data_IF_894457907659
#
_entry.id   IF_894457907659
#
_cell.length_a   1.000
_cell.length_b   1.000
_cell.length_c   1.000
_cell.angle_alpha   90.00
_cell.angle_beta   90.00
_cell.angle_gamma   90.00
#
_symmetry.space_group_name_H-M   'P 1'
#
loop_
_entity.id
_entity.type
_entity.pdbx_description
1 polymer ?
#
# COMPACT_ATOMS: atom_id res chain seq x y z
N UNK A 1 12.30 10.33 26.01
CA UNK A 1 12.74 10.19 24.66
C UNK A 1 12.55 8.92 23.61
N UNK A 2 11.77 8.79 22.85
CA UNK A 2 11.93 7.66 22.20
C UNK A 2 13.34 7.58 21.46
N UNK A 3 13.47 5.68 21.52
CA UNK A 3 15.07 5.84 20.98
C UNK A 3 14.94 6.40 19.38
N UNK A 4 16.32 6.30 19.04
CA UNK A 4 16.69 6.26 17.10
C UNK A 4 16.16 5.15 16.61
N UNK A 5 16.21 4.03 17.33
CA UNK A 5 15.65 3.02 16.40
C UNK A 5 13.96 2.68 16.22
N UNK A 6 13.83 3.46 17.67
CA UNK A 6 12.24 3.61 17.40
C UNK A 6 11.26 4.12 15.92
N UNK A 7 12.57 5.22 15.39
CA UNK A 7 11.64 6.49 14.89
C UNK A 7 11.90 6.20 13.60
N UNK A 8 13.62 6.08 13.38
CA UNK A 8 14.26 5.45 12.01
C UNK A 8 13.41 4.61 10.86
N UNK A 9 12.84 4.06 11.09
CA UNK A 9 11.80 3.44 10.19
C UNK A 9 10.05 3.86 9.89
N UNK A 10 10.09 4.82 10.74
CA UNK A 10 9.28 5.92 10.43
C UNK A 10 9.24 6.96 9.42
N UNK A 11 10.98 7.76 9.67
CA UNK A 11 11.35 8.87 8.80
C UNK A 11 11.65 8.09 7.36
N UNK A 12 11.81 7.12 7.37
CA UNK A 12 12.09 6.06 6.07
C UNK A 12 10.82 5.93 5.50
N UNK A 13 9.58 5.22 6.53
CA UNK A 13 8.41 4.86 5.63
C UNK A 13 8.16 6.56 4.80
N UNK A 14 8.37 7.76 5.76
CA UNK A 14 7.68 9.12 5.04
C UNK A 14 8.42 9.48 3.92
N UNK A 15 10.09 9.11 3.91
CA UNK A 15 10.60 9.79 2.94
C UNK A 15 10.12 9.05 1.58
N UNK A 16 10.69 7.83 1.42
CA UNK A 16 10.17 6.77 1.00
C UNK A 16 8.92 6.90 -0.48
N UNK A 17 7.66 7.39 0.64
CA UNK A 17 6.17 8.07 -0.12
C UNK A 17 6.13 8.80 -0.32
N UNK A 18 7.03 9.95 0.20
CA UNK A 18 7.03 11.31 -0.26
C UNK A 18 7.93 11.43 -1.97
N UNK A 19 9.09 10.53 -2.10
CA UNK A 19 9.67 10.19 -3.31
C UNK A 19 8.92 9.36 -4.35
N UNK A 20 7.92 8.18 -3.50
CA UNK A 20 7.47 7.47 -4.57
C UNK A 20 5.97 8.15 -5.18
N UNK A 21 5.75 9.65 -4.32
CA UNK A 21 4.81 10.16 -4.86
C UNK A 21 4.96 11.28 -5.68
N UNK A 22 6.38 11.66 -5.51
CA UNK A 22 6.92 12.59 -6.51
C UNK A 22 7.34 11.94 -8.48
N UNK A 23 7.70 10.76 -7.90
CA UNK A 23 8.67 10.23 -9.43
C UNK A 23 7.33 9.07 -10.26
N UNK A 24 6.89 7.76 -9.28
CA UNK A 24 6.30 7.10 -10.04
C UNK A 24 5.00 6.91 -10.04
N UNK A 25 4.38 7.27 -8.53
CA UNK A 25 3.06 6.86 -8.24
C UNK A 25 2.15 8.14 -8.67
N UNK A 26 2.75 9.60 -8.71
CA UNK A 26 2.19 10.78 -8.72
C UNK A 26 1.35 10.56 -9.96
N UNK A 27 1.85 10.31 -11.12
CA UNK A 27 1.45 10.38 -12.51
C UNK A 27 -0.38 9.64 -12.27
N UNK A 28 -0.09 8.26 -11.92
CA UNK A 28 -1.07 7.54 -11.83
C UNK A 28 -2.08 7.53 -11.08
N UNK A 29 -1.84 8.05 -9.65
CA UNK A 29 -2.65 8.39 -8.62
C UNK A 29 -3.46 9.93 -8.60
N UNK A 30 -2.64 10.90 -9.23
CA UNK A 30 -3.05 12.07 -10.20
C UNK A 30 -4.50 12.07 -11.04
N UNK A 31 -4.08 11.31 -11.91
CA UNK A 31 -5.17 10.66 -12.72
C UNK A 31 -6.01 10.07 -12.98
N UNK A 32 -5.99 9.02 -12.09
CA UNK A 32 -6.93 7.72 -11.63
C UNK A 32 -7.67 7.65 -10.39
N UNK A 33 -7.04 8.58 -9.58
CA UNK A 33 -8.21 8.59 -8.34
C UNK A 33 -9.32 9.80 -8.56
N UNK A 34 -8.93 10.35 -9.60
CA UNK A 34 -9.99 11.55 -9.83
C UNK A 34 -10.91 11.26 -10.84
N UNK A 35 -10.95 9.82 -11.29
CA UNK A 35 -11.97 9.31 -12.69
C UNK A 35 -11.99 8.52 -12.57
N UNK A 36 -13.44 7.72 -13.35
CA UNK A 36 -13.42 6.53 -12.98
C UNK A 36 -12.99 5.20 -13.74
N UNK A 37 -11.98 4.74 -13.06
CA UNK A 37 -11.40 3.64 -13.54
C UNK A 37 -11.56 2.83 -14.67
N UNK A 38 -10.92 2.71 -15.43
CA UNK A 38 -11.26 2.20 -17.06
C UNK A 38 -10.38 1.34 -17.26
N UNK A 39 -10.42 0.91 -18.86
CA UNK A 39 -9.55 -0.16 -19.33
C UNK A 39 -8.16 0.22 -19.81
N UNK A 40 -8.00 1.62 -20.07
CA UNK A 40 -7.07 2.15 -20.15
C UNK A 40 -6.03 2.50 -18.66
N UNK A 41 -6.81 2.49 -17.88
CA UNK A 41 -6.14 2.73 -16.67
C UNK A 41 -5.62 1.49 -16.19
N UNK A 42 -6.45 0.10 -16.30
CA UNK A 42 -6.11 -0.77 -15.92
C UNK A 42 -4.55 -1.42 -16.97
N UNK A 43 -4.57 -1.07 -18.23
CA UNK A 43 -3.35 -1.26 -19.49
C UNK A 43 -2.19 -0.57 -19.00
N UNK A 44 -2.68 1.36 -18.10
CA UNK A 44 -1.25 1.29 -18.01
C UNK A 44 -0.63 1.04 -16.62
N UNK A 45 -1.64 0.92 -15.58
CA UNK A 45 -1.43 0.02 -14.51
C UNK A 45 -0.94 -1.09 -14.22
N UNK A 46 -0.73 -2.01 -15.22
CA UNK A 46 -0.21 -3.26 -15.37
C UNK A 46 1.19 -2.47 -16.20
N UNK A 47 1.10 -1.76 -16.52
CA UNK A 47 2.75 -1.28 -17.37
C UNK A 47 3.71 -0.87 -16.22
N UNK A 48 3.27 -0.15 -15.60
CA UNK A 48 3.92 0.91 -14.64
C UNK A 48 4.69 0.01 -13.45
N UNK A 49 3.93 -1.09 -12.68
CA UNK A 49 3.94 -2.24 -12.39
C UNK A 49 5.11 -3.37 -12.73
N UNK A 50 5.30 -3.12 -13.71
CA UNK A 50 5.58 -4.70 -14.73
C UNK A 50 4.65 -5.81 -14.89
N UNK A 51 3.69 -5.67 -14.66
CA UNK A 51 2.86 -6.88 -14.54
C UNK A 51 2.93 -7.57 -15.85
N UNK A 52 3.15 -6.92 -17.11
CA UNK A 52 2.94 -7.97 -18.26
C UNK A 52 4.12 -8.75 -18.62
N UNK A 53 5.15 -8.78 -17.80
CA UNK A 53 5.93 -9.96 -18.25
C UNK A 53 5.76 -11.37 -18.18
N UNK A 54 5.95 -11.86 -18.74
CA UNK A 54 5.93 -13.37 -18.78
C UNK A 54 4.69 -13.80 -19.11
N UNK A 55 4.51 -15.37 -18.26
CA UNK A 55 3.06 -15.80 -18.21
C UNK A 55 1.88 -15.61 -17.68
N UNK A 56 2.20 -14.68 -16.39
CA UNK A 56 1.67 -14.24 -15.56
C UNK A 56 1.44 -12.30 -16.72
N UNK A 57 1.58 -12.00 -17.37
CA UNK A 57 1.13 -10.99 -17.75
C UNK A 57 0.80 -11.33 -19.22
N UNK A 58 0.98 -12.26 -20.40
CA UNK A 58 -0.74 -11.95 -20.70
C UNK A 58 -2.01 -12.69 -20.20
N UNK A 59 -1.78 -13.46 -18.88
CA UNK A 59 -3.01 -14.03 -18.41
C UNK A 59 -3.38 -12.07 -17.74
N UNK A 60 -3.31 -11.67 -17.17
CA UNK A 60 -3.06 -10.59 -16.48
C UNK A 60 -3.91 -9.32 -17.92
N UNK A 61 -3.32 -9.32 -19.11
CA UNK A 61 -3.91 -8.59 -19.91
C UNK A 61 -5.33 -9.18 -20.72
N UNK A 62 -5.98 -10.21 -20.93
CA UNK A 62 -6.75 -10.81 -21.58
C UNK A 62 -7.78 -10.96 -20.17
N UNK A 63 -7.28 -11.13 -18.82
CA UNK A 63 -8.23 -11.28 -17.51
C UNK A 63 -8.93 -9.72 -17.85
N UNK A 64 -8.36 -8.75 -18.52
CA UNK A 64 -9.43 -7.94 -18.09
C UNK A 64 -10.72 -7.94 -19.14
N UNK A 65 -10.93 -8.72 -20.04
CA UNK A 65 -12.30 -8.78 -20.91
C UNK A 65 -12.94 -9.86 -20.34
N UNK A 66 -12.58 -10.52 -19.15
CA UNK A 66 -13.19 -11.65 -18.46
C UNK A 66 -13.45 -11.15 -17.52
N UNK A 67 -12.81 -10.52 -16.10
CA UNK A 67 -13.06 -9.99 -14.50
C UNK A 67 -13.25 -8.87 -14.83
N UNK A 68 -12.96 -7.58 -15.75
CA UNK A 68 -13.11 -6.17 -15.61
C UNK A 68 -14.64 -6.03 -15.69
N UNK A 69 -15.54 -6.98 -15.81
CA UNK A 69 -16.80 -6.62 -15.92
C UNK A 69 -17.36 -6.93 -14.16
N UNK A 70 -17.21 -7.45 -13.48
CA UNK A 70 -17.45 -8.15 -11.98
C UNK A 70 -16.43 -7.24 -11.42
N UNK A 71 -15.29 -6.33 -11.63
CA UNK A 71 -14.52 -5.41 -10.81
C UNK A 71 -15.33 -3.97 -11.10
N UNK A 72 -15.99 -3.70 -12.45
CA UNK A 72 -16.10 -2.21 -12.62
C UNK A 72 -16.97 -1.61 -11.76
N UNK A 73 -17.89 -1.95 -10.92
CA UNK A 73 -18.95 -1.74 -10.30
C UNK A 73 -17.23 -0.91 -9.36
N UNK A 74 -17.09 -1.96 -8.16
CA UNK A 74 -16.19 -1.32 -6.91
C UNK A 74 -14.93 0.10 -7.74
N UNK A 75 -15.17 -0.18 -9.22
CA UNK A 75 -14.06 1.05 -9.83
C UNK A 75 -14.70 2.23 -10.78
N UNK A 76 -16.32 2.25 -10.61
CA UNK A 76 -17.24 2.90 -11.66
C UNK A 76 -17.24 4.42 -10.79
N UNK A 77 -17.40 4.36 -9.52
CA UNK A 77 -17.51 5.75 -8.46
C UNK A 77 -16.78 6.54 -7.99
N UNK A 78 -16.31 7.34 -7.86
CA UNK A 78 -15.43 8.36 -7.34
C UNK A 78 -16.00 7.84 -5.46
N UNK A 79 -15.05 7.54 -4.39
CA UNK A 79 -15.34 7.50 -3.54
C UNK A 79 -15.28 9.04 -3.26
N UNK A 80 -15.20 9.76 -1.72
CA UNK A 80 -14.87 10.78 -1.52
C UNK A 80 -13.59 10.89 -0.68
N UNK A 81 -12.52 11.49 -0.77
CA UNK A 81 -11.48 11.39 -0.20
C UNK A 81 -11.67 10.89 1.26
N UNK A 82 -11.48 9.98 1.87
CA UNK A 82 -11.25 9.32 3.45
C UNK A 82 -12.03 8.62 3.43
N UNK A 83 -13.07 8.10 2.68
CA UNK A 83 -14.31 7.51 2.37
C UNK A 83 -13.97 5.82 2.86
N UNK A 84 -13.67 5.58 4.31
CA UNK A 84 -12.79 4.22 4.42
C UNK A 84 -13.87 3.24 4.29
N UNK A 85 -14.87 3.51 4.78
CA UNK A 85 -16.20 2.50 5.06
C UNK A 85 -16.39 1.87 3.53
N UNK A 86 -17.03 2.86 2.51
CA UNK A 86 -17.35 2.37 1.29
C UNK A 86 -15.90 1.98 0.33
N UNK A 87 -14.53 2.28 1.11
CA UNK A 87 -13.49 1.55 0.52
C UNK A 87 -13.37 0.17 0.26
N UNK A 88 -14.16 0.18 2.33
CA UNK A 88 -13.62 -1.57 2.92
C UNK A 88 -14.82 -2.27 1.93
N UNK A 89 -16.03 -1.85 2.26
CA UNK A 89 -17.24 -2.99 1.58
C UNK A 89 -16.73 -2.96 0.04
N UNK A 90 -16.26 -2.21 -0.51
CA UNK A 90 -15.66 -2.43 -1.80
C UNK A 90 -14.59 -3.54 -2.33
N UNK A 91 -13.59 -3.03 -1.57
CA UNK A 91 -12.60 -4.11 -0.97
C UNK A 91 -13.00 -5.56 -1.07
N UNK A 92 -13.93 -5.91 0.03
CA UNK A 92 -14.49 -6.77 0.02
C UNK A 92 -15.46 -7.90 -0.85
N UNK A 93 -16.31 -7.01 -2.15
CA UNK A 93 -16.74 -7.04 -2.73
C UNK A 93 -16.03 -7.74 -3.96
N UNK A 94 -14.79 -6.83 -4.31
CA UNK A 94 -13.49 -7.45 -5.20
C UNK A 94 -12.96 -9.09 -4.77
N UNK A 95 -13.20 -9.17 -3.45
CA UNK A 95 -12.23 -10.27 -2.35
C UNK A 95 -13.15 -11.30 -3.24
N UNK A 96 -13.89 -11.00 -2.42
CA UNK A 96 -15.34 -12.16 -3.19
C UNK A 96 -15.63 -12.47 -4.45
N UNK A 97 -15.95 -11.43 -5.50
CA UNK A 97 -15.68 -11.73 -6.42
C UNK A 97 -14.39 -12.56 -7.36
N UNK A 98 -13.39 -12.56 -6.92
CA UNK A 98 -12.55 -13.22 -7.11
C UNK A 98 -11.49 -14.56 -6.40
N UNK A 99 -12.64 -15.05 -6.05
CA UNK A 99 -12.87 -16.26 -4.92
C UNK A 99 -12.60 -17.70 -5.53
N UNK A 100 -12.63 -17.89 -6.51
CA UNK A 100 -12.83 -19.06 -7.05
C UNK A 100 -11.85 -19.11 -8.31
N UNK A 101 -11.38 -20.04 -8.89
CA UNK A 101 -10.78 -20.46 -10.44
C UNK A 101 -9.48 -19.58 -10.81
N UNK A 102 -10.01 -18.45 -11.76
CA UNK A 102 -9.09 -17.78 -12.44
C UNK A 102 -8.63 -16.45 -12.14
N UNK A 103 -9.78 -16.04 -11.00
CA UNK A 103 -10.11 -14.84 -10.58
C UNK A 103 -8.98 -14.75 -8.99
N UNK A 104 -8.78 -15.99 -8.21
CA UNK A 104 -7.82 -16.18 -7.66
C UNK A 104 -6.37 -15.67 -7.96
N UNK A 105 -5.91 -15.74 -9.26
CA UNK A 105 -4.50 -15.16 -9.60
C UNK A 105 -4.59 -13.74 -9.97
N UNK A 106 -5.94 -13.44 -10.29
CA UNK A 106 -6.36 -11.55 -10.59
C UNK A 106 -6.12 -10.82 -8.81
N UNK A 107 -6.56 -11.83 -8.02
CA UNK A 107 -6.53 -10.88 -6.31
C UNK A 107 -5.36 -10.06 -6.26
N UNK A 108 -4.40 -10.22 -6.15
CA UNK A 108 -2.99 -9.13 -6.18
C UNK A 108 -3.28 -8.26 -7.09
N UNK A 109 -3.27 -8.59 -8.21
CA UNK A 109 -3.22 -7.20 -8.95
C UNK A 109 -4.53 -5.99 -9.03
N UNK A 110 -5.84 -7.00 -8.41
CA UNK A 110 -6.83 -6.14 -8.47
C UNK A 110 -6.52 -4.84 -7.10
N UNK A 111 -6.52 -5.98 -6.16
CA UNK A 111 -6.58 -5.01 -5.19
C UNK A 111 -5.35 -4.05 -4.94
N UNK A 112 -3.65 -4.42 -6.13
CA UNK A 112 -2.81 -3.35 -6.55
C UNK A 112 -4.25 -1.94 -6.91
N UNK A 113 -4.67 -2.17 -8.52
CA UNK A 113 -5.50 -1.56 -8.90
C UNK A 113 -6.75 -0.95 -7.62
N UNK A 114 -7.07 -1.38 -6.71
CA UNK A 114 -7.79 -0.78 -5.80
C UNK A 114 -6.99 0.52 -4.89
N UNK A 115 -6.29 0.11 -4.41
CA UNK A 115 -4.71 0.47 -4.02
C UNK A 115 -4.86 2.23 -4.61
N UNK A 116 -4.11 2.13 -5.74
CA UNK A 116 -3.88 2.96 -6.63
C UNK A 116 -5.37 3.69 -6.80
N UNK A 117 -5.92 3.63 -7.00
CA UNK A 117 -7.28 3.92 -7.01
C UNK A 117 -7.88 4.62 -6.37
N UNK A 118 -7.58 4.47 -4.71
CA UNK A 118 -7.59 4.70 -3.23
C UNK A 118 -6.85 4.79 -2.55
N UNK A 119 -6.20 5.92 -2.88
CA UNK A 119 -4.68 6.29 -2.01
C UNK A 119 -4.53 6.66 -0.87
N UNK A 120 -6.11 6.98 -0.26
CA UNK A 120 -6.21 7.84 1.23
C UNK A 120 -7.20 6.77 1.90
N UNK A 121 -7.52 6.01 1.29
CA UNK A 121 -8.58 4.61 2.17
C UNK A 121 -7.97 4.08 2.64
N UNK A 122 -6.98 3.04 1.56
CA UNK A 122 -6.60 1.54 1.69
C UNK A 122 -5.14 1.23 1.69
N UNK A 123 -4.83 0.10 2.11
CA UNK A 123 -3.12 -0.56 2.18
C UNK A 123 -2.76 -1.09 0.86
N UNK A 124 -2.22 -1.51 0.56
CA UNK A 124 -1.98 -2.75 -0.13
C UNK A 124 -1.74 -3.93 0.44
N UNK A 125 -1.99 -4.67 -0.01
CA UNK A 125 -1.95 -5.99 0.80
C UNK A 125 -0.68 -6.53 -0.35
N UNK A 126 0.18 -6.88 0.10
CA UNK A 126 1.31 -7.76 0.00
C UNK A 126 1.94 -8.49 0.99
N UNK A 127 2.86 -9.44 0.75
CA UNK A 127 3.06 -10.60 1.64
C UNK A 127 4.36 -9.83 2.77
N UNK A 128 5.14 -8.72 2.22
CA UNK A 128 5.95 -7.79 3.35
C UNK A 128 4.61 -7.24 4.20
N UNK A 129 4.04 -6.35 3.82
CA UNK A 129 3.43 -5.68 4.82
C UNK A 129 2.01 -6.54 5.61
N UNK A 130 1.62 -7.96 5.21
CA UNK A 130 1.44 -9.50 5.84
C UNK A 130 2.06 -9.42 6.80
N UNK A 131 3.37 -9.92 6.69
CA UNK A 131 4.20 -10.42 7.85
C UNK A 131 4.97 -9.40 8.97
N UNK A 132 4.53 -7.95 8.57
CA UNK A 132 5.22 -6.79 9.45
C UNK A 132 4.08 -6.70 9.96
N UNK A 133 2.71 -7.26 10.19
CA UNK A 133 1.29 -7.11 10.44
C UNK A 133 1.41 -7.90 12.06
N UNK A 134 1.86 -9.26 11.42
CA UNK A 134 2.27 -10.43 12.48
C UNK A 134 2.94 -10.27 13.15
N UNK A 135 4.70 -9.49 12.87
CA UNK A 135 5.63 -9.10 13.74
C UNK A 135 4.90 -7.64 14.77
N UNK A 136 4.28 -7.11 14.32
CA UNK A 136 3.91 -5.64 14.44
C UNK A 136 3.39 -6.44 16.27
N UNK A 137 1.93 -7.21 16.17
CA UNK A 137 1.22 -7.96 17.02
C UNK A 137 1.98 -8.83 17.60
N UNK A 138 2.54 -9.85 17.20
CA UNK A 138 3.65 -10.39 18.22
C UNK A 138 4.08 -9.70 19.17
N UNK A 139 5.13 -8.28 18.83
CA UNK A 139 5.98 -7.79 19.60
C UNK A 139 4.85 -6.91 20.80
N UNK A 140 4.09 -7.27 20.34
CA UNK A 140 2.69 -6.42 21.62
C UNK A 140 1.58 -8.40 22.85
N UNK A 141 2.61 -9.32 22.27
CA UNK A 141 2.08 -10.43 22.91
C UNK A 141 0.43 -10.80 22.47
N UNK A 142 0.51 -10.51 21.22
CA UNK A 142 -0.93 -10.68 20.61
C UNK A 142 -0.08 -12.27 20.00
N UNK A 143 -1.63 -13.02 19.67
CA UNK A 143 -1.32 -14.40 19.02
C UNK A 143 -1.24 -14.38 17.51
N UNK A 144 -0.07 -14.30 17.33
CA UNK A 144 0.08 -14.41 15.53
C UNK A 144 -0.46 -15.50 14.93
N UNK A 145 -1.47 -15.13 14.31
CA UNK A 145 -2.83 -16.09 13.28
C UNK A 145 -1.64 -15.52 12.02
N UNK A 146 -2.31 -16.05 11.15
CA UNK A 146 -1.79 -15.79 9.31
C UNK A 146 -3.05 -14.60 9.39
N UNK A 147 -1.93 -13.60 8.72
CA UNK A 147 -2.68 -12.80 8.04
C UNK A 147 -3.38 -13.03 6.39
N UNK A 148 -4.26 -12.85 6.51
CA UNK A 148 -5.12 -13.67 4.81
C UNK A 148 -5.80 -12.27 4.31
N UNK A 149 -6.16 -12.15 3.06
CA UNK A 149 -7.05 -10.95 2.42
C UNK A 149 -8.22 -10.73 3.26
N UNK A 150 -8.78 -11.58 3.62
CA UNK A 150 -10.19 -11.50 4.07
C UNK A 150 -9.76 -10.12 5.64
N UNK A 151 -8.77 -11.00 6.12
CA UNK A 151 -8.56 -9.99 7.86
C UNK A 151 -7.35 -8.94 7.83
N UNK A 152 -6.84 -8.72 6.78
CA UNK A 152 -5.80 -7.93 6.70
C UNK A 152 -6.33 -6.48 7.11
N UNK A 153 -7.34 -6.14 5.83
CA UNK A 153 -7.76 -5.14 5.96
C UNK A 153 -8.52 -4.41 7.48
N UNK A 154 -8.87 -5.35 8.35
CA UNK A 154 -9.43 -5.18 10.03
C UNK A 154 -8.11 -4.90 10.72
N UNK A 155 -6.89 -5.72 10.30
CA UNK A 155 -5.70 -5.71 11.36
C UNK A 155 -5.16 -4.59 11.12
N UNK A 156 -5.19 -4.27 9.67
CA UNK A 156 -4.34 -2.90 9.26
C UNK A 156 -5.24 -1.56 10.48
N UNK A 157 -6.42 -1.95 9.97
CA UNK A 157 -7.42 -0.29 11.04
C UNK A 157 -6.34 -0.47 12.16
N UNK A 158 -6.32 -1.39 12.86
CA UNK A 158 -6.34 -1.68 14.61
C UNK A 158 -4.78 -1.11 14.27
N UNK A 159 -3.80 -1.78 13.33
CA UNK A 159 -2.35 -1.07 13.25
C UNK A 159 -2.18 0.05 12.99
N UNK A 160 -3.03 0.92 11.92
CA UNK A 160 -3.06 2.26 11.64
C UNK A 160 -3.38 3.26 13.00
N UNK A 161 -4.29 2.97 13.48
CA UNK A 161 -5.29 3.70 14.30
C UNK A 161 -3.96 3.73 15.92
N UNK A 162 -3.52 2.56 16.34
CA UNK A 162 -2.11 2.43 17.46
C UNK A 162 -1.10 3.47 16.92
N UNK A 163 -1.04 3.28 15.65
CA UNK A 163 0.69 4.49 15.40
C UNK A 163 0.24 5.62 14.69
N UNK A 164 -1.09 6.07 14.77
CA UNK A 164 -1.13 7.87 14.68
C UNK A 164 -0.19 8.57 15.12
N UNK A 165 0.10 8.51 16.22
CA UNK A 165 1.12 9.64 16.93
C UNK A 165 2.79 9.47 16.15
N UNK A 166 2.54 8.01 15.24
CA UNK A 166 4.12 7.97 15.27
C UNK A 166 4.43 8.63 13.82
N UNK A 167 3.13 8.65 12.99
CA UNK A 167 3.17 8.91 11.86
C UNK A 167 3.27 10.18 11.51
N UNK A 168 2.38 11.05 12.28
CA UNK A 168 1.94 12.46 12.62
C UNK A 168 3.69 12.87 13.29
N UNK A 169 4.39 12.53 14.15
CA UNK A 169 5.50 13.01 14.27
C UNK A 169 6.71 13.01 13.28
N UNK A 170 6.53 11.63 12.25
CA UNK A 170 7.26 11.37 11.12
C UNK A 170 7.07 12.54 10.09
N UNK A 171 6.26 12.77 10.01
CA UNK A 171 5.15 13.62 8.61
C UNK A 171 6.09 15.13 9.48
N UNK A 172 6.33 15.69 10.62
CA UNK A 172 6.40 16.75 10.95
C UNK A 172 7.97 16.75 11.38
N UNK A 173 8.90 15.90 11.78
CA UNK A 173 10.32 15.88 11.35
C UNK A 173 10.52 16.00 10.04
N UNK A 174 10.16 15.43 9.39
CA UNK A 174 10.47 15.24 7.36
C UNK A 174 10.04 16.84 7.16
N UNK A 175 9.31 17.84 7.86
CA UNK A 175 8.48 18.68 7.45
C UNK A 175 7.59 18.47 5.85
N UNK A 176 6.99 17.29 5.67
CA UNK A 176 6.50 16.34 4.58
C UNK A 176 5.04 17.12 4.35
N UNK A 177 4.39 17.70 3.50
CA UNK A 177 2.91 17.32 3.23
C UNK A 177 2.16 15.91 2.86
N UNK A 178 2.86 15.36 2.68
CA UNK A 178 2.33 13.92 1.98
C UNK A 178 0.82 13.82 2.37
N UNK A 179 0.19 13.72 1.41
CA UNK A 179 -1.36 13.46 1.93
C UNK A 179 -2.01 12.53 2.30
N UNK A 180 -1.27 11.09 2.04
CA UNK A 180 -2.01 9.50 1.75
C UNK A 180 -1.08 9.02 2.73
N UNK A 181 -1.81 9.44 4.59
CA UNK A 181 -1.42 8.81 5.77
C UNK A 181 -1.01 7.39 5.78
N UNK A 182 -2.61 6.82 5.62
CA UNK A 182 -2.33 5.53 5.57
C UNK A 182 -1.02 4.76 4.72
N UNK A 183 -0.65 5.03 3.59
CA UNK A 183 0.47 5.19 2.42
C UNK A 183 1.98 4.76 3.21
N UNK A 184 1.58 5.59 4.51
CA UNK A 184 2.70 5.29 5.08
C UNK A 184 3.09 4.62 6.30
N UNK A 185 1.76 4.28 6.53
CA UNK A 185 1.61 3.20 7.46
C UNK A 185 2.13 1.61 7.09
N UNK A 186 1.65 1.67 5.99
CA UNK A 186 1.41 0.93 4.86
C UNK A 186 3.27 0.23 5.01
N UNK A 187 3.95 1.30 4.05
CA UNK A 187 5.32 1.12 4.04
C UNK A 187 5.96 0.78 5.28
N UNK A 188 5.63 1.12 5.92
CA UNK A 188 6.15 0.69 7.64
C UNK A 188 6.32 -0.55 8.11
N UNK A 189 4.81 -1.00 7.57
CA UNK A 189 4.70 -2.73 7.79
C UNK A 189 5.40 -3.52 6.72
N UNK A 190 5.94 -2.67 5.17
CA UNK A 190 6.07 -3.37 4.39
C UNK A 190 7.95 -3.44 4.61
N UNK A 191 8.48 -2.03 5.52
CA UNK A 191 9.61 -2.47 6.27
C UNK A 191 10.00 -3.43 7.06
N UNK A 192 9.10 -3.60 7.60
CA UNK A 192 8.99 -4.38 8.75
C UNK A 192 9.05 -5.97 8.64
N UNK A 193 8.11 -6.29 7.77
CA UNK A 193 8.10 -7.81 6.93
C UNK A 193 9.21 -7.91 5.97
N UNK A 194 10.52 -7.12 5.88
CA UNK A 194 11.40 -7.41 4.88
C UNK A 194 12.63 -7.81 5.55
N UNK A 195 13.02 -8.81 5.18
CA UNK A 195 14.31 -9.45 5.64
C UNK A 195 15.67 -8.23 5.12
N UNK A 196 15.52 -7.76 4.02
CA UNK A 196 16.89 -6.53 4.42
C UNK A 196 16.47 -5.61 5.16
N UNK A 197 15.45 -5.15 6.00
CA UNK A 197 15.17 -4.23 6.43
C UNK A 197 16.46 -3.81 7.65
N UNK A 198 17.19 -3.94 7.93
CA UNK A 198 18.34 -3.32 8.63
C UNK A 198 19.41 -2.76 7.79
N UNK A 199 19.80 -3.65 6.33
CA UNK A 199 20.68 -3.04 5.78
C UNK A 199 19.84 -1.83 4.56
N UNK A 200 18.55 -1.62 5.14
CA UNK A 200 17.83 -0.51 3.81
C UNK A 200 18.03 0.85 5.31
N UNK A 201 17.50 0.03 6.97
CA UNK A 201 17.88 1.52 7.59
C UNK A 201 18.84 2.07 7.74
N UNK A 202 20.06 0.82 8.04
CA UNK A 202 21.77 1.80 7.22
C UNK A 202 22.18 2.41 6.33
N UNK A 203 21.63 2.42 5.39
CA UNK A 203 21.54 2.97 4.29
C UNK A 203 20.61 4.19 4.38
N UNK A 204 19.73 4.10 4.77
CA UNK A 204 19.14 5.28 5.10
C UNK A 204 19.52 5.89 6.28
N UNK A 205 19.97 5.76 6.89
CA UNK A 205 20.89 6.63 8.29
C UNK A 205 21.83 7.11 7.78
N UNK A 206 22.89 6.50 6.99
CA UNK A 206 24.17 7.06 6.44
C UNK A 206 23.67 8.23 5.64
N UNK A 207 22.86 8.23 4.42
CA UNK A 207 22.05 9.20 3.76
C UNK A 207 21.68 10.67 4.44
N UNK A 208 21.35 10.67 5.21
CA UNK A 208 20.32 11.83 6.37
C UNK A 208 22.17 12.41 6.82
N UNK A 209 23.00 11.24 7.29
CA UNK A 209 24.23 12.03 8.15
C UNK A 209 24.94 12.79 6.63
N UNK A 210 24.92 12.37 5.98
CA UNK A 210 25.62 13.23 4.69
C UNK A 210 24.62 14.32 3.90
N UNK A 211 23.73 14.42 4.14
CA UNK A 211 23.20 15.37 3.80
C UNK A 211 22.90 16.46 5.27
N UNK A 212 23.00 16.37 6.84
CA UNK A 212 23.15 17.16 7.30
C UNK A 212 24.67 17.81 7.61
N UNK A 213 25.81 16.90 7.08
CA UNK A 213 26.95 17.13 6.89
C UNK A 213 27.32 18.45 6.05
N UNK A 214 26.46 18.32 5.13
CA UNK A 214 26.30 19.66 3.69
C UNK A 214 25.60 20.83 4.45
N UNK A 215 24.89 20.78 5.28
CA UNK A 215 23.85 22.23 5.70
C UNK A 215 24.76 22.99 6.23
#
# INVERSE_FOLDING_TARGET
>A
MRSHADVLPWDWAVTEQTWLHHKHDAFLVGRVHQSTFGESHWLEFLNAYSLKRGKGGNFLRQSYETSWPVLVDAYSSPMRDGDVFTATTRWTAVVEALRQGSGLRMRSAALKAFWLFQPHALPMFDAFASRGLVLFERARGERGQAVTIDNFLERFEAFYHFSGTQIEGALERSGSTYPYRRRIGEKWLWLAGNTHREAILDRFAAAQDDLERVR
#
